data_IF_671163263465
#
_entry.id   IF_671163263465
#
_cell.length_a   1.000
_cell.length_b   1.000
_cell.length_c   1.000
_cell.angle_alpha   90.00
_cell.angle_beta   90.00
_cell.angle_gamma   90.00
#
_symmetry.space_group_name_H-M   'P 1'
#
loop_
_entity.id
_entity.type
_entity.pdbx_description
1 polymer ?
#
# COMPACT_ATOMS: atom_id res chain seq x y z
N UNK A 1 17.01 -3.98 6.66
CA UNK A 1 18.11 -2.98 7.64
C UNK A 1 17.53 -3.09 9.21
N UNK A 2 18.68 -3.07 9.97
CA UNK A 2 18.63 -2.95 11.42
C UNK A 2 18.81 -1.71 11.73
N UNK A 3 18.16 -0.64 11.82
CA UNK A 3 18.57 0.69 12.46
C UNK A 3 18.01 0.53 14.00
N UNK A 4 19.28 0.83 15.12
CA UNK A 4 18.92 0.78 16.57
C UNK A 4 18.65 -0.74 16.98
N UNK A 5 19.36 -1.91 16.25
CA UNK A 5 19.31 -3.23 17.03
C UNK A 5 17.88 -3.96 16.60
N UNK A 6 16.54 -2.99 16.36
CA UNK A 6 15.37 -4.10 15.89
C UNK A 6 15.79 -4.59 14.98
N UNK A 7 15.17 -5.87 14.26
CA UNK A 7 14.74 -6.23 13.27
C UNK A 7 13.52 -6.01 12.77
N UNK A 8 13.96 -4.58 11.82
CA UNK A 8 12.72 -4.44 11.25
C UNK A 8 11.73 -5.77 10.47
N UNK A 9 10.87 -5.84 11.03
CA UNK A 9 9.86 -6.53 9.81
C UNK A 9 9.00 -5.68 9.01
N UNK A 10 8.65 -6.72 8.11
CA UNK A 10 8.34 -5.59 6.37
C UNK A 10 7.01 -5.16 6.95
N UNK A 11 6.51 -4.06 7.06
CA UNK A 11 5.47 -3.36 7.22
C UNK A 11 4.40 -4.50 6.43
N UNK A 12 3.16 -4.42 6.84
CA UNK A 12 1.64 -5.31 6.49
C UNK A 12 0.94 -4.18 5.71
N UNK A 13 0.97 -3.92 4.48
CA UNK A 13 0.16 -2.57 3.74
C UNK A 13 -0.91 -3.65 3.22
N UNK A 14 -2.40 -2.35 3.19
CA UNK A 14 -3.52 -2.71 2.61
C UNK A 14 -3.75 -1.63 1.60
N UNK A 15 -3.89 -1.27 0.48
CA UNK A 15 -4.37 0.10 -0.10
C UNK A 15 -5.92 -0.54 -0.41
N UNK A 16 -6.58 0.79 -0.59
CA UNK A 16 -7.85 0.36 -0.57
C UNK A 16 -8.47 1.81 -0.90
N UNK A 17 -9.61 1.49 -2.03
CA UNK A 17 -10.36 2.53 -3.05
C UNK A 17 -11.60 2.60 -2.16
N UNK A 18 -11.95 3.97 -2.53
CA UNK A 18 -13.58 4.83 -2.21
C UNK A 18 -13.76 5.51 -3.79
N UNK A 19 -14.69 6.11 -4.10
CA UNK A 19 -14.78 6.99 -4.99
C UNK A 19 -13.46 8.17 -5.67
N UNK A 20 -12.86 6.98 -6.46
CA UNK A 20 -11.12 8.06 -6.79
C UNK A 20 -11.00 8.01 -8.21
N UNK A 21 -9.60 7.64 -8.54
CA UNK A 21 -8.99 7.71 -9.84
C UNK A 21 -7.81 6.87 -9.34
N UNK A 22 -7.78 6.27 -8.40
CA UNK A 22 -6.28 5.20 -8.08
C UNK A 22 -5.12 6.25 -8.31
N UNK A 23 -4.54 7.58 -8.56
CA UNK A 23 -4.14 8.29 -8.45
C UNK A 23 -3.07 8.61 -7.35
N UNK A 24 -3.33 8.48 -6.28
CA UNK A 24 -2.64 8.26 -5.12
C UNK A 24 -1.28 6.81 -5.25
N UNK A 25 -2.73 5.73 -5.74
CA UNK A 25 -2.07 4.48 -5.24
C UNK A 25 -1.22 3.94 -6.42
N UNK A 26 -1.05 4.91 -7.46
CA UNK A 26 -0.68 4.75 -8.42
C UNK A 26 1.22 5.76 -8.27
N UNK A 27 0.93 6.72 -7.76
CA UNK A 27 1.85 7.51 -6.98
C UNK A 27 3.27 6.81 -6.26
N UNK A 28 2.33 5.99 -5.46
CA UNK A 28 3.07 5.06 -4.36
C UNK A 28 4.47 4.26 -5.31
N UNK A 29 3.79 3.61 -6.68
CA UNK A 29 4.51 2.81 -7.65
C UNK A 29 5.18 3.58 -8.53
N UNK A 30 4.84 4.68 -8.84
CA UNK A 30 5.90 5.67 -9.62
C UNK A 30 6.94 5.88 -9.42
N UNK A 31 7.71 5.50 -8.39
CA UNK A 31 9.05 6.16 -8.03
C UNK A 31 10.52 5.35 -8.52
N UNK A 32 10.43 4.88 -10.02
CA UNK A 32 11.48 4.20 -10.64
C UNK A 32 12.29 3.91 -9.52
N UNK A 33 13.54 4.69 -9.74
CA UNK A 33 14.82 4.56 -8.87
C UNK A 33 14.66 4.26 -7.45
N UNK A 34 13.73 4.65 -6.24
CA UNK A 34 13.68 3.94 -5.42
C UNK A 34 12.05 2.95 -5.03
N UNK A 35 11.98 2.62 -5.67
CA UNK A 35 10.67 1.75 -5.85
C UNK A 35 11.18 0.69 -5.18
N UNK A 36 12.47 -0.16 -5.37
CA UNK A 36 12.65 -1.24 -4.90
C UNK A 36 12.92 -1.34 -3.50
N UNK A 37 13.84 -0.14 -3.06
CA UNK A 37 13.62 -0.06 -1.36
C UNK A 37 12.63 0.24 -0.63
N UNK A 38 11.69 1.43 -1.68
CA UNK A 38 10.75 1.08 -0.90
C UNK A 38 9.78 -0.36 -0.73
N UNK A 39 9.98 -1.23 -1.88
CA UNK A 39 9.17 -2.51 -1.76
C UNK A 39 9.49 -3.35 -0.73
N UNK A 40 11.25 -3.06 -0.62
CA UNK A 40 11.93 -4.02 0.53
C UNK A 40 11.32 -3.36 1.64
N UNK A 41 10.80 -2.64 2.14
CA UNK A 41 10.11 -2.24 3.13
C UNK A 41 8.79 -2.55 3.60
N UNK A 42 8.07 -3.38 2.94
CA UNK A 42 6.49 -3.28 2.69
C UNK A 42 6.30 -4.68 2.60
N UNK A 43 5.60 -5.69 2.92
CA UNK A 43 4.68 -6.79 3.19
C UNK A 43 3.22 -6.23 2.19
N UNK A 44 3.19 -6.18 0.75
CA UNK A 44 2.22 -6.01 0.30
C UNK A 44 1.01 -7.26 0.71
N UNK A 45 0.19 -6.97 1.70
CA UNK A 45 -1.21 -7.58 1.40
C UNK A 45 -2.47 -7.82 0.75
N UNK A 46 -2.65 -6.25 0.53
CA UNK A 46 -3.62 -5.98 -0.80
C UNK A 46 -3.28 -4.82 -1.91
N UNK A 47 -2.86 -4.62 -2.69
CA UNK A 47 -2.60 -3.45 -3.29
C UNK A 47 -2.77 -3.56 -4.83
N UNK A 48 -3.98 -3.40 -5.28
CA UNK A 48 -4.35 -3.73 -6.79
C UNK A 48 -3.40 -3.56 -7.57
N UNK A 49 -2.51 -2.13 -7.98
CA UNK A 49 -1.81 -1.86 -9.00
C UNK A 49 -0.52 -2.30 -9.21
N UNK A 50 -0.44 -3.02 -8.22
CA UNK A 50 1.11 -3.71 -7.65
C UNK A 50 0.84 -5.52 -7.68
N UNK A 51 -0.18 -5.99 -6.93
CA UNK A 51 -0.33 -7.42 -6.99
C UNK A 51 -1.42 -8.01 -7.06
N UNK A 52 -1.88 -8.84 -7.28
CA UNK A 52 -3.00 -9.66 -7.03
C UNK A 52 -3.56 -10.51 -5.97
N UNK A 53 -2.50 -10.48 -5.12
CA UNK A 53 -2.59 -11.30 -4.11
C UNK A 53 -3.43 -9.99 -2.93
N UNK A 54 -4.38 -11.18 -1.95
CA UNK A 54 -5.34 -10.72 -1.10
C UNK A 54 -4.75 -11.68 0.04
N UNK A 55 -4.60 -10.51 1.49
CA UNK A 55 -4.67 -10.92 2.65
C UNK A 55 -5.17 -9.99 3.62
N UNK A 56 -6.06 -10.14 4.58
CA UNK A 56 -6.86 -9.52 5.98
C UNK A 56 -5.91 -9.10 6.90
N UNK A 57 -4.62 -9.17 7.06
CA UNK A 57 -3.76 -9.04 8.66
C UNK A 57 -3.00 -7.85 8.11
N UNK A 58 -3.30 -6.58 8.40
CA UNK A 58 -2.57 -5.27 7.66
C UNK A 58 -2.21 -4.80 9.13
N UNK A 59 -0.92 -4.33 9.52
CA UNK A 59 -0.23 -3.13 10.20
C UNK A 59 -1.13 -2.07 9.89
N UNK A 60 -0.92 -1.17 8.45
CA UNK A 60 -1.36 -0.28 8.11
C UNK A 60 -2.26 -0.23 6.58
N UNK A 61 -3.47 0.39 6.84
CA UNK A 61 -4.32 0.42 5.89
C UNK A 61 -4.31 1.78 4.80
N UNK A 62 -4.13 2.24 3.86
CA UNK A 62 -4.12 3.26 3.14
C UNK A 62 -4.79 3.26 2.21
N UNK A 63 -5.92 4.25 2.66
CA UNK A 63 -7.43 4.47 1.87
C UNK A 63 -7.94 5.79 1.18
N UNK A 64 -8.05 5.81 -0.05
CA UNK A 64 -8.03 6.54 -1.12
C UNK A 64 -9.40 6.75 -1.48
N UNK A 65 -9.70 8.37 -1.56
CA UNK A 65 -11.12 8.40 -2.93
C UNK A 65 -12.03 8.91 -1.22
N UNK A 66 -13.12 9.42 -1.74
CA UNK A 66 -14.34 9.55 -0.52
C UNK A 66 -15.48 8.60 -0.68
N UNK A 67 -15.93 8.89 0.36
CA UNK A 67 -17.45 8.55 0.63
C UNK A 67 -18.49 8.82 -0.17
N UNK A 68 -19.30 8.78 -0.67
CA UNK A 68 -20.05 9.16 -1.81
C UNK A 68 -21.63 9.01 -1.44
N UNK A 69 -22.56 8.37 -2.14
CA UNK A 69 -24.00 8.27 -1.70
C UNK A 69 -24.48 7.04 -1.61
N UNK A 70 -25.12 6.08 -1.39
CA UNK A 70 -25.34 5.08 -1.48
C UNK A 70 -25.68 4.03 -2.87
N UNK A 71 -25.59 4.53 -3.76
CA UNK A 71 -25.94 4.30 -5.24
C UNK A 71 -24.82 4.39 -6.14
N UNK A 72 -23.86 5.03 -5.28
CA UNK A 72 -22.46 5.43 -5.78
C UNK A 72 -21.50 4.33 -5.03
#
# INVERSE_FOLDING_TARGET
>A
MNHLGFKMEKVKIGSFDFTCCEGCQLQLANKESTLPDFLNLLDIRNFREISSERHDDYDIALVEGSITRRDE
#
